data_IF_580432300998
#
_entry.id   IF_580432300998
#
_cell.length_a   1.000
_cell.length_b   1.000
_cell.length_c   1.000
_cell.angle_alpha   90.00
_cell.angle_beta   90.00
_cell.angle_gamma   90.00
#
_symmetry.space_group_name_H-M   'P 1'
#
loop_
_entity.id
_entity.type
_entity.pdbx_description
1 polymer ?
#
# COMPACT_ATOMS: atom_id res chain seq x y z
N UNK A 1 -20.95 -11.19 0.56
CA UNK A 1 -19.55 -11.04 -0.55
C UNK A 1 -19.39 -10.44 -2.13
N UNK A 2 -19.54 -9.75 -1.62
CA UNK A 2 -19.31 -9.03 -3.07
C UNK A 2 -18.43 -7.38 -3.55
N UNK A 3 -18.35 -7.11 -2.37
CA UNK A 3 -17.65 -5.74 -2.23
C UNK A 3 -16.40 -5.62 -2.33
N UNK A 4 -15.55 -7.10 -2.29
CA UNK A 4 -14.25 -6.67 -3.17
C UNK A 4 -13.88 -6.55 -4.32
N UNK A 5 -15.06 -7.01 -5.09
CA UNK A 5 -14.45 -7.00 -6.69
C UNK A 5 -15.05 -5.50 -7.11
N UNK A 6 -15.68 -4.34 -6.04
CA UNK A 6 -15.07 -3.37 -6.67
C UNK A 6 -14.36 -2.39 -5.96
N UNK A 7 -13.60 -2.74 -4.81
CA UNK A 7 -12.67 -1.75 -3.94
C UNK A 7 -11.03 -2.03 -4.58
N UNK A 8 -10.74 -0.67 -5.07
CA UNK A 8 -8.94 -0.43 -4.93
C UNK A 8 -8.87 -1.49 -3.69
N UNK A 9 -6.83 -1.50 -4.49
CA UNK A 9 -6.09 -2.26 -2.98
C UNK A 9 -5.22 -1.46 -4.08
N UNK A 10 -3.87 -0.64 -2.87
CA UNK A 10 -2.82 -0.66 -3.35
C UNK A 10 -1.60 -1.82 -2.78
N UNK A 11 -1.07 -2.18 -3.12
CA UNK A 11 0.28 -3.01 -2.89
C UNK A 11 1.39 -2.00 -2.15
N UNK A 12 1.91 -2.32 -1.04
CA UNK A 12 2.76 -1.10 -0.28
C UNK A 12 4.24 -1.79 0.44
N UNK A 13 5.14 -1.86 -0.22
CA UNK A 13 6.55 -2.51 0.17
C UNK A 13 7.05 -1.14 1.89
N UNK A 14 7.41 -1.66 2.73
CA UNK A 14 7.53 -1.49 4.05
C UNK A 14 8.91 -2.17 4.44
N UNK A 15 9.39 -2.08 5.47
CA UNK A 15 10.71 -1.72 6.33
C UNK A 15 10.05 -2.74 7.32
N UNK A 16 9.97 -3.93 8.11
CA UNK A 16 9.48 -4.24 8.77
C UNK A 16 10.03 -4.23 10.38
N UNK A 17 11.23 -3.72 10.10
CA UNK A 17 12.39 -3.48 11.02
C UNK A 17 12.52 -2.66 11.49
N UNK A 18 12.69 -1.22 10.25
CA UNK A 18 12.78 0.30 10.84
C UNK A 18 11.41 1.11 10.60
N UNK A 19 10.29 0.46 10.25
CA UNK A 19 9.10 1.43 10.02
C UNK A 19 9.31 2.18 8.79
N UNK A 20 9.79 2.09 7.86
CA UNK A 20 10.34 3.36 7.01
C UNK A 20 9.22 2.81 5.96
N UNK A 21 8.77 3.31 4.85
CA UNK A 21 7.69 3.32 4.13
C UNK A 21 8.52 3.16 2.47
N UNK A 22 8.34 1.92 1.74
CA UNK A 22 9.35 1.58 0.29
C UNK A 22 8.01 2.04 -0.95
N UNK A 23 6.93 3.05 -0.32
CA UNK A 23 6.30 3.40 -1.12
C UNK A 23 4.78 2.56 -1.62
N UNK A 24 3.91 2.85 -2.39
CA UNK A 24 2.91 2.58 -3.17
C UNK A 24 3.85 1.55 -3.99
N UNK A 25 3.47 0.40 -4.87
CA UNK A 25 4.16 -0.61 -5.90
C UNK A 25 2.89 -0.59 -6.92
N UNK A 26 1.73 -0.75 -6.49
CA UNK A 26 0.47 -0.73 -7.18
C UNK A 26 -0.47 -0.54 -6.91
N UNK A 27 -1.67 0.18 -7.57
CA UNK A 27 -2.52 0.38 -7.25
C UNK A 27 -3.84 -1.12 -8.42
N UNK A 28 -4.40 -1.60 -7.74
CA UNK A 28 -5.30 -2.98 -8.52
C UNK A 28 -6.78 -2.66 -8.08
N UNK A 29 -7.44 -2.88 -9.25
CA UNK A 29 -8.83 -3.49 -9.10
C UNK A 29 -9.26 -5.00 -8.52
N UNK A 30 -10.17 -4.94 -7.34
CA UNK A 30 -10.40 -6.39 -6.10
C UNK A 30 -9.11 -7.10 -5.89
N UNK A 31 -9.58 -7.47 -4.40
CA UNK A 31 -8.32 -7.97 -3.65
C UNK A 31 -7.52 -9.19 -4.33
N UNK A 32 -8.23 -10.44 -5.13
CA UNK A 32 -7.80 -11.18 -5.79
C UNK A 32 -6.42 -11.07 -6.55
N UNK A 33 -7.11 -9.73 -7.57
CA UNK A 33 -5.50 -9.34 -8.51
C UNK A 33 -4.67 -8.76 -7.79
N UNK A 34 -4.79 -7.81 -7.16
CA UNK A 34 -3.68 -7.25 -5.91
C UNK A 34 -2.76 -8.76 -5.08
N UNK A 35 -3.75 -9.63 -4.04
CA UNK A 35 -3.16 -10.33 -3.47
C UNK A 35 -1.70 -11.24 -4.88
N UNK A 36 -2.39 -12.15 -5.69
CA UNK A 36 -1.57 -12.57 -6.93
C UNK A 36 -0.22 -11.61 -7.52
N UNK A 37 -0.45 -10.17 -7.70
CA UNK A 37 0.86 -9.37 -8.02
C UNK A 37 1.65 -8.78 -6.85
N UNK A 38 0.98 -9.55 -5.05
CA UNK A 38 2.11 -8.79 -4.20
C UNK A 38 2.79 -10.21 -4.12
N UNK A 39 2.36 -11.65 -4.49
CA UNK A 39 3.08 -12.76 -4.40
C UNK A 39 3.92 -13.24 -5.36
N UNK A 40 3.58 -12.10 -6.51
CA UNK A 40 4.69 -12.54 -7.72
C UNK A 40 6.10 -11.30 -7.15
N UNK A 41 5.70 -10.13 -6.23
CA UNK A 41 6.48 -9.21 -5.44
C UNK A 41 6.95 -9.96 -4.91
N UNK A 42 6.82 -10.83 -3.76
CA UNK A 42 7.18 -11.18 -2.61
C UNK A 42 8.13 -12.27 -3.59
N UNK A 43 8.08 -13.21 -4.07
CA UNK A 43 8.82 -14.10 -5.01
C UNK A 43 9.81 -13.76 -5.83
N UNK A 44 9.70 -12.72 -6.56
CA UNK A 44 10.84 -12.20 -6.66
C UNK A 44 11.81 -11.39 -6.21
N UNK A 45 11.54 -10.51 -4.97
CA UNK A 45 12.08 -10.20 -4.32
C UNK A 45 13.30 -10.61 -3.73
N UNK A 46 15.16 -10.06 -3.42
CA UNK A 46 16.05 -10.21 -3.31
C UNK A 46 16.21 -11.09 -2.23
N UNK A 47 17.02 -11.85 -1.81
CA UNK A 47 17.40 -12.32 -0.38
C UNK A 47 18.02 -11.00 0.04
N UNK A 48 18.60 -10.14 -0.23
CA UNK A 48 19.25 -9.09 0.27
C UNK A 48 17.71 -7.98 0.75
N UNK A 49 16.94 -7.61 0.35
CA UNK A 49 15.95 -7.07 0.65
C UNK A 49 14.68 -7.68 1.72
N UNK A 50 14.70 -9.20 1.92
CA UNK A 50 14.43 -9.77 2.51
C UNK A 50 15.10 -9.51 4.00
N UNK A 51 16.23 -9.68 3.96
CA UNK A 51 17.55 -10.02 4.89
C UNK A 51 17.26 -8.52 5.73
N UNK A 52 17.23 -7.24 4.80
CA UNK A 52 16.84 -6.18 5.49
C UNK A 52 15.68 -5.66 5.60
N UNK A 53 14.64 -6.97 5.67
CA UNK A 53 13.31 -6.77 6.60
C UNK A 53 12.18 -5.82 5.68
N UNK A 54 12.30 -5.94 4.43
CA UNK A 54 11.73 -5.37 3.31
C UNK A 54 10.64 -6.43 3.14
N UNK A 55 8.99 -5.91 3.09
CA UNK A 55 8.04 -7.02 3.31
C UNK A 55 6.88 -5.97 2.12
N UNK A 56 5.91 -6.57 1.45
CA UNK A 56 4.88 -5.98 1.00
C UNK A 56 3.46 -6.21 1.99
N UNK A 57 2.68 -5.06 1.67
CA UNK A 57 1.06 -5.84 2.43
C UNK A 57 -0.07 -4.98 1.22
N UNK A 58 -1.23 -5.54 1.58
CA UNK A 58 -2.39 -4.62 0.58
C UNK A 58 -3.36 -3.81 2.21
N UNK A 59 -3.64 -3.04 1.50
CA UNK A 59 -4.43 -1.62 1.86
C UNK A 59 -5.83 -1.50 0.99
N UNK A 60 -6.68 -1.57 1.25
CA UNK A 60 -7.90 -1.26 1.18
C UNK A 60 -8.00 0.39 0.62
N UNK A 61 -8.23 0.93 -0.55
CA UNK A 61 -7.52 2.05 -0.98
C UNK A 61 -8.69 2.75 -1.68
N UNK A 62 -9.19 4.17 -1.73
CA UNK A 62 -9.74 5.17 -3.14
C UNK A 62 -8.91 5.35 -4.38
N UNK A 63 -7.62 5.38 -4.32
CA UNK A 63 -7.00 5.64 -5.75
C UNK A 63 -7.35 4.85 -6.70
N UNK A 64 -7.28 5.26 -7.77
CA UNK A 64 -7.35 4.38 -9.32
C UNK A 64 -6.29 3.80 -9.46
N UNK A 65 -7.37 2.71 -10.05
CA UNK A 65 -6.33 1.33 -9.88
C UNK A 65 -5.83 1.77 -11.65
N UNK A 66 -4.41 1.22 -11.63
CA UNK A 66 -3.59 1.84 -12.74
C UNK A 66 -2.56 3.31 -12.43
N UNK A 67 -3.47 3.63 -11.42
CA UNK A 67 -2.26 4.71 -11.33
C UNK A 67 -0.91 5.04 -10.81
N UNK A 68 -0.08 5.65 -11.45
CA UNK A 68 1.08 5.67 -11.24
C UNK A 68 1.95 5.35 -9.57
N UNK A 69 2.92 4.75 -9.22
CA UNK A 69 3.49 3.89 -8.05
C UNK A 69 3.63 5.67 -7.06
N UNK A 70 4.35 6.73 -8.22
CA UNK A 70 5.07 7.80 -6.89
C UNK A 70 3.96 8.63 -7.05
N UNK A 71 2.72 9.00 -7.96
CA UNK A 71 2.00 9.20 -7.92
C UNK A 71 0.80 8.94 -6.77
N UNK A 72 0.47 7.71 -6.66
CA UNK A 72 -0.26 7.00 -5.58
C UNK A 72 0.45 7.04 -4.09
N UNK A 73 2.02 6.92 -4.29
CA UNK A 73 2.72 7.65 -3.07
C UNK A 73 2.61 8.88 -2.07
N UNK A 74 2.64 9.62 -3.02
CA UNK A 74 2.40 11.24 -2.74
C UNK A 74 0.91 11.11 -1.94
N UNK A 75 -0.11 11.02 -2.73
CA UNK A 75 -1.18 11.09 -2.60
C UNK A 75 -1.54 10.46 -1.17
N UNK A 76 -1.31 8.96 -1.13
CA UNK A 76 -1.42 8.52 0.08
C UNK A 76 -0.79 8.97 1.21
N UNK A 77 0.40 9.39 1.22
CA UNK A 77 1.29 10.08 2.59
C UNK A 77 0.17 11.76 2.88
N UNK A 78 -0.06 12.66 1.73
CA UNK A 78 -1.01 13.55 1.91
C UNK A 78 -2.32 13.16 2.70
N UNK A 79 -2.84 12.21 2.23
CA UNK A 79 -4.43 11.45 3.04
C UNK A 79 -3.80 10.97 4.08
N UNK A 80 -2.49 10.35 4.41
CA UNK A 80 -2.29 10.04 5.74
C UNK A 80 -2.22 11.52 6.75
N UNK A 81 -1.68 12.12 6.52
CA UNK A 81 -1.35 13.72 6.96
C UNK A 81 -2.40 14.67 7.37
N UNK A 82 -3.23 14.72 6.03
CA UNK A 82 -4.80 15.40 6.31
C UNK A 82 -5.44 14.44 7.41
N UNK A 83 -5.72 13.72 7.68
CA UNK A 83 -5.80 12.17 8.81
C UNK A 83 -5.68 12.18 9.91
N UNK A 84 -3.47 12.27 10.14
CA UNK A 84 -3.43 13.09 11.19
C UNK A 84 -3.34 14.55 11.80
N UNK A 85 -3.78 15.21 11.20
CA UNK A 85 -4.17 16.56 11.37
C UNK A 85 -5.49 16.98 11.60
N UNK A 86 -6.55 16.35 10.90
CA UNK A 86 -8.01 16.38 11.92
C UNK A 86 -8.18 15.87 13.20
N UNK A 87 -7.51 14.57 12.70
CA UNK A 87 -7.15 13.96 14.69
C UNK A 87 -6.99 15.00 15.49
N UNK A 88 -5.98 15.71 15.74
CA UNK A 88 -5.82 16.36 16.89
C UNK A 88 -6.25 17.45 17.09
N UNK A 89 -7.21 18.02 15.83
CA UNK A 89 -8.45 19.05 16.32
C UNK A 89 -9.53 18.59 17.18
N UNK A 90 -9.88 17.59 17.51
CA UNK A 90 -10.88 16.69 18.21
C UNK A 90 -10.97 16.73 19.26
N UNK A 91 -11.48 17.73 20.69
CA UNK A 91 -11.04 17.39 21.99
C UNK A 91 -11.70 16.21 22.18
N UNK A 92 -11.53 15.29 23.24
CA UNK A 92 -11.92 14.26 23.54
C UNK A 92 -13.21 14.81 24.49
#
# INVERSE_FOLDING_TARGET
MADHLRSSFAIIRFNSRTYESGGVMAVLQAHTAAENLMRDYEFGQSEEDRYNGWRYFLEETDLAPGMNADEATKLRQVRLERRESGALTTPQ
#
